data_IF_520127504927
#
_entry.id   IF_520127504927
#
_cell.length_a   1.000
_cell.length_b   1.000
_cell.length_c   1.000
_cell.angle_alpha   90.00
_cell.angle_beta   90.00
_cell.angle_gamma   90.00
#
_symmetry.space_group_name_H-M   'P 1'
#
loop_
_entity.id
_entity.type
_entity.pdbx_description
1 polymer ?
#
# COMPACT_ATOMS: atom_id res chain seq x y z
N UNK A 1 -1.71 44.59 95.99
CA UNK A 1 -1.33 44.21 94.70
C UNK A 1 -2.35 44.14 94.51
N UNK A 2 -2.55 45.14 93.20
CA UNK A 2 -3.10 44.91 91.65
C UNK A 2 -2.57 43.53 91.08
N UNK A 3 -3.34 43.54 89.74
CA UNK A 3 -4.43 43.41 88.93
C UNK A 3 -5.54 41.89 88.81
N UNK A 4 -5.84 42.28 87.58
CA UNK A 4 -6.83 43.08 87.06
C UNK A 4 -8.38 41.81 86.18
N UNK A 5 -9.34 42.55 85.87
CA UNK A 5 -9.68 43.30 84.80
C UNK A 5 -10.63 42.20 83.60
N UNK A 6 -11.89 42.74 83.47
CA UNK A 6 -12.53 42.61 81.80
C UNK A 6 -12.85 41.38 81.52
N UNK A 7 -13.84 40.63 80.62
CA UNK A 7 -14.63 41.50 79.61
C UNK A 7 -15.66 40.53 79.18
N UNK A 8 -16.48 41.75 78.72
CA UNK A 8 -17.99 40.98 78.28
C UNK A 8 -17.96 40.41 76.99
N UNK A 9 -19.05 39.26 77.24
CA UNK A 9 -19.28 38.66 75.61
C UNK A 9 -20.51 38.48 75.36
N UNK A 10 -21.11 39.88 74.78
CA UNK A 10 -22.81 39.46 74.34
C UNK A 10 -23.21 39.04 72.59
N UNK A 11 -23.63 38.29 72.55
CA UNK A 11 -24.43 37.13 71.21
C UNK A 11 -24.09 37.94 70.09
N UNK A 12 -23.54 37.05 69.00
CA UNK A 12 -23.55 37.29 67.68
C UNK A 12 -24.32 35.89 67.33
N UNK A 13 -25.52 35.76 66.89
CA UNK A 13 -26.43 34.61 65.69
C UNK A 13 -26.35 35.07 64.41
N UNK A 14 -26.26 34.02 63.58
CA UNK A 14 -25.92 34.35 62.30
C UNK A 14 -26.38 32.84 61.33
N UNK A 15 -26.85 33.43 60.89
CA UNK A 15 -28.08 32.16 60.00
C UNK A 15 -27.41 31.50 58.94
N UNK A 16 -27.91 30.34 58.86
CA UNK A 16 -27.58 29.46 57.71
C UNK A 16 -28.31 29.56 56.16
N UNK A 17 -27.41 30.18 55.35
CA UNK A 17 -28.62 29.91 54.19
C UNK A 17 -27.70 28.87 53.50
N UNK A 18 -28.74 27.46 53.22
CA UNK A 18 -28.33 26.82 52.40
C UNK A 18 -29.44 26.83 51.08
N UNK A 19 -27.97 26.97 50.06
CA UNK A 19 -27.92 26.78 48.34
C UNK A 19 -27.90 25.59 47.81
N UNK A 20 -28.96 24.85 47.73
CA UNK A 20 -28.92 23.82 46.75
C UNK A 20 -28.46 23.81 45.51
N UNK A 21 -27.36 23.00 45.05
CA UNK A 21 -27.20 23.01 43.57
C UNK A 21 -28.07 22.23 42.75
N UNK A 22 -28.07 22.69 41.80
CA UNK A 22 -28.40 22.28 40.10
C UNK A 22 -27.78 22.69 39.07
N UNK A 23 -26.12 22.25 39.19
CA UNK A 23 -25.68 22.17 38.16
C UNK A 23 -26.01 21.15 37.19
N UNK A 24 -26.99 21.31 36.05
CA UNK A 24 -27.00 20.26 35.18
C UNK A 24 -26.15 20.61 34.27
N UNK A 25 -24.76 19.55 34.42
CA UNK A 25 -24.38 19.01 33.60
C UNK A 25 -25.44 18.74 31.97
N UNK A 26 -24.34 18.94 30.82
CA UNK A 26 -24.78 18.28 29.97
C UNK A 26 -24.48 17.25 29.75
N UNK A 27 -25.16 16.29 29.66
CA UNK A 27 -25.82 14.96 29.12
C UNK A 27 -24.57 14.93 27.86
N UNK A 28 -23.31 14.63 27.95
CA UNK A 28 -22.54 14.18 27.04
C UNK A 28 -23.16 13.09 25.79
N UNK A 29 -23.61 13.60 24.67
CA UNK A 29 -24.41 12.78 24.24
C UNK A 29 -22.96 11.76 23.49
N UNK A 30 -22.78 10.43 24.30
CA UNK A 30 -21.46 9.68 23.25
C UNK A 30 -21.66 9.84 21.77
N UNK A 31 -21.15 10.23 21.59
CA UNK A 31 -21.19 10.13 19.89
C UNK A 31 -21.22 8.53 19.78
N UNK A 32 -21.93 7.95 18.72
CA UNK A 32 -22.46 6.78 18.07
C UNK A 32 -20.72 6.14 17.90
N UNK A 33 -20.58 4.78 17.97
CA UNK A 33 -19.28 4.06 17.55
C UNK A 33 -18.95 4.68 15.70
N UNK A 34 -17.82 5.13 15.37
CA UNK A 34 -16.78 5.24 14.41
C UNK A 34 -17.43 4.25 13.16
N UNK A 35 -16.82 3.14 14.04
CA UNK A 35 -16.92 2.09 12.88
C UNK A 35 -17.47 0.80 13.90
N UNK A 36 -18.36 -0.02 13.65
CA UNK A 36 -18.63 -1.11 13.86
C UNK A 36 -18.86 -2.73 13.37
N UNK A 37 -18.04 -3.61 13.50
CA UNK A 37 -18.06 -4.70 12.36
C UNK A 37 -17.46 -5.91 13.09
N UNK A 38 -17.58 -7.60 12.76
CA UNK A 38 -17.39 -8.74 12.76
C UNK A 38 -16.00 -8.94 12.27
N UNK A 39 -15.42 -8.92 13.86
CA UNK A 39 -14.04 -9.39 13.54
C UNK A 39 -14.02 -11.11 12.72
N UNK A 40 -14.52 -11.79 13.17
CA UNK A 40 -14.89 -13.65 12.88
C UNK A 40 -16.31 -13.63 13.38
N UNK A 41 -16.64 -14.85 13.29
CA UNK A 41 -17.61 -15.05 13.71
C UNK A 41 -18.45 -14.87 15.00
N UNK A 42 -17.68 -14.88 16.18
CA UNK A 42 -17.52 -14.80 17.40
C UNK A 42 -16.91 -13.15 18.12
N UNK A 43 -16.04 -12.89 17.80
CA UNK A 43 -16.07 -11.04 18.13
C UNK A 43 -16.51 -10.76 17.28
N UNK A 44 -17.00 -9.03 17.69
CA UNK A 44 -17.46 -7.87 17.16
C UNK A 44 -16.23 -6.89 17.90
N UNK A 45 -15.50 -5.88 16.75
CA UNK A 45 -15.05 -4.91 17.13
C UNK A 45 -16.04 -3.66 16.53
N UNK A 46 -16.14 -2.71 18.40
CA UNK A 46 -16.43 -1.52 17.82
C UNK A 46 -15.56 -0.14 18.24
N UNK A 47 -15.33 0.79 17.00
CA UNK A 47 -14.06 1.25 17.36
C UNK A 47 -14.80 3.22 17.25
N UNK A 48 -14.17 3.93 18.49
CA UNK A 48 -14.63 4.49 19.04
C UNK A 48 -13.42 5.65 18.97
N UNK A 49 -13.67 6.86 18.83
CA UNK A 49 -13.06 8.22 19.02
C UNK A 49 -12.43 8.03 20.89
N UNK A 50 -11.22 8.06 20.86
CA UNK A 50 -10.66 8.78 22.33
C UNK A 50 -10.76 9.82 22.03
N UNK A 51 -9.80 10.44 21.11
CA UNK A 51 -9.50 11.80 20.94
C UNK A 51 -9.10 12.18 19.60
N UNK A 52 -8.50 13.18 19.23
CA UNK A 52 -7.68 13.87 17.81
C UNK A 52 -6.94 12.23 17.42
N UNK A 53 -5.99 11.96 18.68
CA UNK A 53 -4.68 11.17 18.11
C UNK A 53 -5.01 9.70 18.84
N UNK A 54 -6.02 9.29 18.86
CA UNK A 54 -5.97 7.70 19.70
C UNK A 54 -7.89 7.40 19.03
N UNK A 55 -7.63 5.93 19.01
CA UNK A 55 -8.92 5.05 18.65
C UNK A 55 -8.95 4.54 19.70
N UNK A 56 -10.56 4.38 20.34
CA UNK A 56 -10.53 2.78 21.34
C UNK A 56 -11.27 2.01 20.60
N UNK A 57 -10.81 0.71 20.93
CA UNK A 57 -11.54 -0.04 20.02
C UNK A 57 -11.99 -1.11 21.05
N UNK A 58 -13.40 -1.88 21.19
CA UNK A 58 -14.19 -2.51 22.27
C UNK A 58 -14.23 -3.99 21.59
N UNK A 59 -13.87 -4.90 22.41
CA UNK A 59 -14.41 -6.21 21.71
C UNK A 59 -15.37 -6.71 22.46
N UNK A 60 -16.28 -7.53 21.55
CA UNK A 60 -18.14 -8.10 22.01
C UNK A 60 -17.56 -9.58 22.11
N UNK A 61 -18.00 -10.09 22.52
CA UNK A 61 -18.81 -9.88 23.69
C UNK A 61 -17.37 -9.90 25.36
N UNK A 62 -16.57 -10.11 25.28
CA UNK A 62 -15.72 -10.26 25.85
C UNK A 62 -15.34 -8.83 27.14
N UNK A 63 -15.53 -7.55 26.25
CA UNK A 63 -15.87 -6.60 26.90
C UNK A 63 -14.39 -5.73 26.90
N UNK A 64 -13.36 -6.57 26.67
CA UNK A 64 -12.03 -6.32 26.54
C UNK A 64 -11.77 -5.13 25.39
N UNK A 65 -10.84 -3.69 25.99
CA UNK A 65 -10.61 -2.60 25.12
C UNK A 65 -9.23 -2.49 25.24
N UNK A 66 -8.80 -1.42 23.84
CA UNK A 66 -8.04 -1.51 23.37
C UNK A 66 -7.51 0.26 23.43
N UNK A 67 -6.46 1.03 23.16
CA UNK A 67 -6.25 2.16 22.53
C UNK A 67 -5.29 2.05 21.40
N UNK A 68 -5.89 2.17 20.36
CA UNK A 68 -4.77 2.64 19.31
C UNK A 68 -4.47 3.73 18.84
N UNK A 69 -3.69 4.09 17.99
CA UNK A 69 -3.03 5.69 17.66
C UNK A 69 -3.67 5.71 16.21
N UNK A 70 -4.25 6.67 15.55
CA UNK A 70 -4.25 7.12 14.44
C UNK A 70 -3.04 7.36 13.59
N UNK A 71 -2.87 5.95 12.81
CA UNK A 71 -1.46 6.47 11.74
C UNK A 71 -1.72 7.25 10.60
N UNK A 72 -2.27 7.85 10.12
CA UNK A 72 -2.88 8.32 9.34
C UNK A 72 -4.12 9.66 8.85
N UNK A 73 -3.88 10.47 8.92
CA UNK A 73 -4.87 11.85 8.41
C UNK A 73 -4.09 12.37 7.43
N UNK A 74 -5.33 13.23 7.01
CA UNK A 74 -5.06 13.80 5.65
C UNK A 74 -4.54 15.66 6.14
N UNK A 75 -4.14 16.59 5.29
CA UNK A 75 -3.76 18.22 5.84
C UNK A 75 -4.63 18.55 6.74
N UNK A 76 -5.91 18.16 6.89
CA UNK A 76 -6.89 19.08 7.89
C UNK A 76 -6.96 18.24 9.11
N UNK A 77 -5.93 16.61 9.28
CA UNK A 77 -6.32 15.86 10.64
C UNK A 77 -7.46 14.88 10.37
N UNK A 78 -7.92 15.13 9.49
CA UNK A 78 -9.09 13.82 8.94
C UNK A 78 -8.55 12.60 8.53
N UNK A 79 -9.35 11.18 9.03
CA UNK A 79 -9.25 9.92 8.86
C UNK A 79 -11.22 9.30 8.49
N UNK A 80 -10.77 8.39 7.86
CA UNK A 80 -11.18 6.94 7.46
C UNK A 80 -11.38 6.22 7.95
N UNK A 81 -12.38 5.20 8.16
CA UNK A 81 -11.81 3.75 9.00
C UNK A 81 -12.57 2.85 8.07
N UNK A 82 -11.95 1.45 8.08
CA UNK A 82 -12.38 0.17 7.46
C UNK A 82 -11.92 -0.58 7.43
N UNK A 83 -12.80 -1.76 7.21
CA UNK A 83 -12.31 -3.18 7.70
C UNK A 83 -12.63 -4.08 7.12
N UNK A 84 -11.50 -5.05 6.44
CA UNK A 84 -11.35 -6.17 5.59
C UNK A 84 -10.41 -7.06 6.11
N UNK A 85 -9.70 -8.43 5.52
CA UNK A 85 -8.80 -9.57 5.57
C UNK A 85 -7.66 -8.82 5.07
N UNK A 86 -6.67 -8.22 5.73
CA UNK A 86 -5.77 -8.10 4.53
C UNK A 86 -4.53 -8.55 4.67
N UNK A 87 -4.56 -9.68 5.56
CA UNK A 87 -3.18 -10.56 5.99
C UNK A 87 -3.87 -12.30 5.76
N UNK A 88 -5.72 -12.33 5.10
CA UNK A 88 -6.01 -13.21 4.49
C UNK A 88 -5.77 -14.72 5.47
N UNK A 89 -5.87 -13.94 6.89
CA UNK A 89 -6.06 -15.01 8.14
C UNK A 89 -7.71 -15.99 8.24
N UNK A 90 -8.73 -15.03 7.92
CA UNK A 90 -10.20 -15.05 8.43
C UNK A 90 -10.76 -14.86 9.33
N UNK A 91 -10.02 -13.41 9.99
CA UNK A 91 -10.45 -12.14 10.89
C UNK A 91 -10.02 -10.81 10.39
N UNK A 92 -11.24 -10.61 10.51
CA UNK A 92 -11.39 -9.02 9.84
C UNK A 92 -10.25 -8.09 10.52
N UNK A 93 -9.33 -7.33 10.10
CA UNK A 93 -8.49 -5.93 10.25
C UNK A 93 -9.34 -5.00 10.72
N UNK A 94 -8.72 -3.61 11.06
CA UNK A 94 -8.98 -2.58 11.16
C UNK A 94 -7.88 -1.45 10.22
N UNK A 95 -8.53 -0.82 9.26
CA UNK A 95 -7.52 0.36 8.73
C UNK A 95 -8.12 1.56 8.62
N UNK A 96 -6.67 2.25 9.12
CA UNK A 96 -7.06 3.69 8.95
C UNK A 96 -6.26 4.10 7.75
N UNK A 97 -7.25 5.28 6.95
CA UNK A 97 -6.91 6.01 6.10
C UNK A 97 -7.12 6.99 5.92
N UNK A 98 -6.64 8.11 4.79
CA UNK A 98 -6.99 9.44 4.87
C UNK A 98 -6.17 9.86 3.47
N UNK A 99 -6.71 11.11 2.78
CA UNK A 99 -6.21 11.42 1.22
C UNK A 99 -4.98 11.72 1.69
N UNK A 100 -3.82 10.82 0.67
CA UNK A 100 -2.65 12.53 -0.15
C UNK A 100 -2.48 12.65 -1.04
N UNK A 101 -2.35 14.13 -0.71
CA UNK A 101 -2.72 15.06 -2.20
C UNK A 101 -4.23 14.83 -2.33
N UNK A 102 -4.28 14.52 -3.91
CA UNK A 102 -5.58 14.58 -4.98
C UNK A 102 -6.07 13.28 -5.43
N UNK A 103 -5.42 11.95 -5.27
CA UNK A 103 -5.54 10.58 -5.61
C UNK A 103 -5.33 9.39 -5.37
N UNK A 104 -4.46 10.18 -4.27
CA UNK A 104 -3.77 8.62 -3.13
C UNK A 104 -4.38 8.68 -1.96
N UNK A 105 -4.38 7.74 -1.32
CA UNK A 105 -5.10 7.45 0.17
C UNK A 105 -4.01 6.60 0.45
N UNK A 106 -3.68 7.50 2.06
CA UNK A 106 -2.32 6.50 2.54
C UNK A 106 -3.27 5.44 3.55
N UNK A 107 -2.97 4.88 4.21
CA UNK A 107 -3.60 3.79 4.71
C UNK A 107 -2.45 3.30 5.98
N UNK A 108 -3.12 3.24 7.09
CA UNK A 108 -2.70 2.34 8.42
C UNK A 108 -3.02 1.47 8.99
N UNK A 109 -2.77 0.12 8.86
CA UNK A 109 -3.59 -1.05 9.13
C UNK A 109 -3.19 -2.15 10.27
N UNK A 110 -4.36 -2.25 11.18
CA UNK A 110 -3.97 -3.33 11.83
C UNK A 110 -4.71 -4.53 12.08
N UNK A 111 -3.92 -5.38 12.33
CA UNK A 111 -4.04 -6.94 12.54
C UNK A 111 -4.42 -7.30 13.36
N UNK A 112 -5.62 -8.21 13.61
CA UNK A 112 -6.21 -8.52 14.36
C UNK A 112 -5.40 -9.93 15.10
N UNK A 113 -4.72 -10.19 16.24
CA UNK A 113 -4.35 -11.13 17.15
C UNK A 113 -4.99 -12.06 17.96
N UNK A 114 -6.07 -12.75 17.46
CA UNK A 114 -6.86 -13.70 18.07
C UNK A 114 -6.50 -14.34 19.68
N UNK A 115 -5.25 -14.61 19.53
CA UNK A 115 -4.58 -15.19 21.16
C UNK A 115 -4.64 -14.53 21.76
N UNK A 116 -4.10 -12.91 21.47
CA UNK A 116 -4.51 -11.37 22.66
C UNK A 116 -5.81 -10.96 22.19
N UNK A 117 -6.49 -11.41 21.91
CA UNK A 117 -7.80 -10.41 21.01
C UNK A 117 -7.95 -9.08 21.37
N UNK A 118 -6.50 -8.56 20.22
CA UNK A 118 -5.96 -7.11 20.06
C UNK A 118 -5.68 -6.89 18.58
N UNK A 119 -5.52 -5.72 18.56
CA UNK A 119 -5.19 -5.21 16.70
C UNK A 119 -3.60 -5.03 17.22
N UNK A 120 -2.91 -5.40 16.16
CA UNK A 120 -1.46 -4.94 16.04
C UNK A 120 -1.16 -4.37 15.15
N UNK A 121 -0.08 -3.19 14.95
CA UNK A 121 0.21 -2.46 13.64
C UNK A 121 0.80 -3.52 12.09
N UNK A 122 0.51 -3.55 11.80
CA UNK A 122 0.69 -4.52 10.41
C UNK A 122 2.13 -3.74 9.55
N UNK A 123 3.25 -4.69 9.77
CA UNK A 123 5.18 -4.22 9.89
C UNK A 123 4.94 -4.24 8.19
N UNK A 124 5.51 -2.93 7.70
CA UNK A 124 6.05 -3.06 6.08
C UNK A 124 7.06 -3.72 6.54
N UNK A 125 8.09 -4.41 4.85
CA UNK A 125 9.07 -5.49 4.80
C UNK A 125 10.04 -4.83 5.68
N UNK A 126 11.06 -5.68 6.45
CA UNK A 126 12.47 -5.21 6.79
C UNK A 126 13.64 -3.90 5.83
N UNK A 127 13.82 -3.19 6.31
CA UNK A 127 14.47 -2.24 5.47
C UNK A 127 15.44 -3.11 4.24
N UNK A 128 16.31 -4.30 4.36
CA UNK A 128 17.12 -5.34 3.86
C UNK A 128 16.22 -5.94 3.41
N UNK A 129 14.82 -6.13 3.19
CA UNK A 129 14.01 -6.76 2.19
C UNK A 129 14.01 -5.93 0.76
N UNK A 130 13.37 -6.91 -0.76
CA UNK A 130 12.48 -5.41 -1.74
C UNK A 130 11.55 -4.97 -1.13
N UNK A 131 11.23 -3.51 -1.40
CA UNK A 131 10.55 -2.49 -1.08
C UNK A 131 9.56 -1.92 -2.45
N UNK A 132 7.90 -2.13 -2.51
CA UNK A 132 7.67 -1.37 -3.75
C UNK A 132 7.59 -0.39 -4.13
N UNK A 133 7.24 0.14 -5.55
CA UNK A 133 7.53 1.44 -5.93
C UNK A 133 6.50 2.61 -5.04
N UNK A 134 5.26 2.01 -4.19
CA UNK A 134 4.85 3.50 -3.34
C UNK A 134 5.52 3.20 -1.81
N UNK A 135 6.55 2.90 -1.62
CA UNK A 135 7.09 2.88 -0.23
C UNK A 135 6.49 2.43 1.09
N UNK A 136 4.74 2.74 0.97
CA UNK A 136 4.09 2.47 1.63
C UNK A 136 3.11 1.83 1.12
N UNK A 137 1.39 1.77 2.07
CA UNK A 137 0.78 1.31 1.80
C UNK A 137 -0.62 2.62 1.29
N UNK A 138 -0.74 2.68 0.19
CA UNK A 138 -1.39 3.53 -0.67
C UNK A 138 -2.53 2.71 -1.48
N UNK A 139 -3.67 3.65 -1.34
CA UNK A 139 -5.06 2.91 -2.35
C UNK A 139 -5.32 1.36 -1.67
N UNK A 140 -5.27 1.05 -0.84
CA UNK A 140 -5.53 -0.22 -0.37
C UNK A 140 -6.27 -1.37 -1.02
N UNK A 141 -5.99 -2.26 -1.74
CA UNK A 141 -7.16 -3.30 -2.24
C UNK A 141 -6.76 -4.76 -1.78
N UNK A 142 -7.00 -5.41 -0.86
CA UNK A 142 -7.29 -7.00 -0.28
C UNK A 142 -8.01 -7.75 -1.13
N UNK A 143 -7.00 -8.89 -1.74
CA UNK A 143 -7.89 -9.76 -3.06
C UNK A 143 -7.90 -10.96 -2.59
N UNK A 144 -8.74 -11.40 -1.43
CA UNK A 144 -8.73 -12.68 -0.64
C UNK A 144 -8.54 -14.02 -1.79
N UNK A 145 -9.63 -13.97 -2.75
CA UNK A 145 -8.99 -15.09 -4.01
C UNK A 145 -7.60 -15.27 -4.53
N UNK A 146 -7.13 -14.40 -4.25
CA UNK A 146 -5.46 -14.38 -4.77
C UNK A 146 -4.80 -14.27 -3.49
N UNK A 147 -5.15 -14.02 -2.21
CA UNK A 147 -4.62 -13.97 -1.09
C UNK A 147 -3.48 -12.69 -1.25
N UNK A 148 -3.61 -11.91 -1.56
CA UNK A 148 -2.53 -10.31 -2.08
C UNK A 148 -3.21 -9.33 -1.83
N UNK A 149 -2.38 -9.10 -1.34
CA UNK A 149 -2.95 -7.07 -0.64
C UNK A 149 -1.80 -6.15 -2.04
N UNK A 150 -2.49 -5.72 -2.81
CA UNK A 150 -2.52 -4.51 -3.63
C UNK A 150 -2.17 -3.27 -2.72
N UNK A 151 -1.06 -2.53 -3.30
CA UNK A 151 -0.95 -0.85 -2.98
C UNK A 151 -0.46 -0.15 -4.05
N UNK A 152 -1.73 0.97 -4.92
CA UNK A 152 -1.47 1.34 -5.44
C UNK A 152 -1.33 2.80 -5.54
N UNK A 153 -0.02 3.40 -6.17
CA UNK A 153 -0.02 4.79 -5.99
C UNK A 153 0.09 5.47 -7.60
N UNK A 154 0.09 6.75 -7.33
CA UNK A 154 0.19 7.80 -8.72
C UNK A 154 1.87 8.93 -8.23
N UNK A 155 2.68 8.48 -9.14
CA UNK A 155 4.19 8.94 -9.26
C UNK A 155 3.91 9.62 -10.75
N UNK A 156 4.02 10.74 -10.70
CA UNK A 156 3.84 11.69 -11.69
C UNK A 156 2.56 11.11 -13.38
N UNK A 157 2.67 10.81 -14.39
CA UNK A 157 2.00 10.56 -15.06
C UNK A 157 1.69 9.02 -14.74
N UNK A 158 2.27 8.27 -14.00
CA UNK A 158 2.06 6.90 -13.91
C UNK A 158 1.90 6.30 -12.83
N UNK A 159 0.59 5.53 -13.10
CA UNK A 159 -0.07 4.77 -11.82
C UNK A 159 1.38 3.39 -11.61
N UNK A 160 2.00 3.01 -10.41
CA UNK A 160 2.21 2.11 -9.93
C UNK A 160 1.73 1.11 -9.22
N UNK A 161 2.03 -0.28 -9.28
CA UNK A 161 1.21 -1.06 -8.10
C UNK A 161 2.16 -2.15 -7.60
N UNK A 162 2.13 -2.30 -6.31
CA UNK A 162 2.73 -3.43 -6.13
C UNK A 162 1.59 -4.35 -5.35
N UNK A 163 2.58 -5.54 -4.95
CA UNK A 163 1.34 -6.71 -4.65
C UNK A 163 2.47 -7.08 -3.16
N UNK A 164 1.58 -7.07 -2.35
CA UNK A 164 2.20 -7.78 -1.40
C UNK A 164 1.35 -9.28 -0.64
N UNK A 165 2.23 -10.40 -0.31
CA UNK A 165 1.77 -11.87 0.36
C UNK A 165 2.12 -11.80 1.53
N UNK A 166 2.22 -12.82 2.42
CA UNK A 166 2.11 -13.28 3.47
C UNK A 166 2.75 -14.46 3.98
N UNK A 167 3.75 -14.93 4.59
CA UNK A 167 4.38 -16.25 4.77
C UNK A 167 3.90 -16.70 6.00
N UNK A 168 4.28 -18.21 5.53
CA UNK A 168 3.61 -19.11 6.74
C UNK A 168 3.42 -18.52 8.47
N UNK A 169 4.26 -17.40 8.50
CA UNK A 169 4.75 -17.16 10.05
C UNK A 169 3.49 -15.80 10.33
N UNK A 170 2.84 -15.61 8.59
CA UNK A 170 1.93 -13.94 8.83
C UNK A 170 3.02 -12.80 8.40
N UNK A 171 4.21 -13.00 8.69
CA UNK A 171 4.68 -11.79 7.72
C UNK A 171 4.49 -11.16 6.48
N UNK A 172 4.21 -9.71 5.97
CA UNK A 172 4.40 -9.69 5.06
C UNK A 172 5.99 -9.46 4.31
N UNK A 173 5.13 -9.78 2.94
CA UNK A 173 6.50 -9.63 1.93
C UNK A 173 6.39 -8.73 0.97
N UNK A 174 7.12 -8.43 -0.22
CA UNK A 174 6.66 -7.90 -1.69
C UNK A 174 6.64 -8.65 -2.25
N UNK A 175 5.09 -9.62 -2.93
CA UNK A 175 5.73 -10.44 -3.95
C UNK A 175 5.47 -10.21 -5.58
N UNK A 176 5.14 -8.89 -5.77
CA UNK A 176 5.32 -8.19 -7.00
C UNK A 176 5.28 -6.74 -6.90
N UNK A 177 6.13 -5.92 -7.84
CA UNK A 177 6.10 -4.74 -8.32
C UNK A 177 6.56 -4.44 -9.52
N UNK A 178 6.41 -3.39 -10.37
CA UNK A 178 6.95 -2.30 -11.73
C UNK A 178 8.28 -2.07 -11.21
N UNK A 179 9.09 -2.09 -12.19
CA UNK A 179 10.36 -1.41 -12.14
C UNK A 179 10.31 -0.27 -13.56
N UNK A 180 10.82 0.60 -13.63
CA UNK A 180 10.66 1.57 -14.73
C UNK A 180 11.36 1.45 -15.61
N UNK A 181 10.69 1.42 -17.25
CA UNK A 181 11.30 1.11 -18.18
C UNK A 181 12.52 2.70 -18.70
N UNK A 182 13.24 2.67 -18.72
CA UNK A 182 13.88 4.09 -19.56
C UNK A 182 13.02 4.73 -20.08
N UNK A 183 13.00 6.38 -19.56
CA UNK A 183 12.27 7.02 -20.92
C UNK A 183 12.59 7.44 -22.30
N UNK A 184 13.86 7.32 -22.43
CA UNK A 184 14.75 6.93 -24.04
C UNK A 184 13.97 6.00 -24.61
N UNK A 185 13.35 5.01 -23.82
CA UNK A 185 13.15 3.59 -24.69
C UNK A 185 11.29 3.87 -24.86
N UNK A 186 10.36 4.79 -24.13
CA UNK A 186 8.66 5.01 -24.00
C UNK A 186 8.89 4.52 -25.40
N UNK A 187 9.22 5.42 -26.61
CA UNK A 187 8.60 6.02 -27.65
C UNK A 187 8.42 4.62 -28.42
N UNK A 188 9.36 3.57 -28.22
CA UNK A 188 9.13 2.30 -28.55
C UNK A 188 8.82 1.57 -28.36
N UNK A 189 8.44 1.69 -26.85
CA UNK A 189 7.63 0.24 -25.70
C UNK A 189 6.29 0.33 -25.50
N UNK A 190 6.06 1.72 -25.40
CA UNK A 190 5.07 2.60 -24.66
C UNK A 190 3.54 1.92 -25.81
N UNK A 191 2.30 1.56 -24.74
CA UNK A 191 1.25 1.56 -25.97
C UNK A 191 -0.12 2.78 -25.84
N UNK A 192 -0.90 2.36 -26.54
CA UNK A 192 -2.16 3.46 -26.51
C UNK A 192 -2.28 3.27 -24.77
N UNK A 193 -2.75 2.61 -24.16
CA UNK A 193 -3.01 2.22 -23.14
C UNK A 193 -2.07 3.20 -21.88
N UNK A 194 -0.63 3.28 -22.24
CA UNK A 194 -0.14 3.83 -21.17
C UNK A 194 1.91 3.53 -21.17
N UNK A 195 2.52 3.58 -20.03
CA UNK A 195 3.72 3.31 -20.52
C UNK A 195 4.43 1.55 -19.60
N UNK A 196 4.56 1.18 -20.64
CA UNK A 196 5.14 -0.12 -20.42
C UNK A 196 6.69 -0.26 -19.30
N UNK A 197 6.53 -1.07 -18.13
CA UNK A 197 7.80 -1.23 -17.17
C UNK A 197 7.96 -3.12 -17.15
N UNK A 198 9.01 -3.37 -16.44
CA UNK A 198 9.23 -4.61 -16.34
C UNK A 198 8.59 -5.13 -14.49
N UNK A 199 7.39 -6.38 -14.87
CA UNK A 199 6.83 -6.83 -13.68
C UNK A 199 7.74 -7.48 -13.02
N UNK A 200 8.28 -7.15 -11.58
CA UNK A 200 9.53 -8.12 -10.77
C UNK A 200 8.32 -8.93 -10.10
N UNK A 201 9.19 -9.92 -10.16
CA UNK A 201 8.50 -11.08 -9.06
C UNK A 201 9.43 -12.27 -8.08
N UNK A 202 8.98 -11.54 -6.56
CA UNK A 202 10.00 -12.52 -5.09
C UNK A 202 9.40 -13.20 -4.91
N UNK A 203 9.94 -14.12 -4.44
CA UNK A 203 9.61 -15.00 -3.16
C UNK A 203 9.47 -14.56 -1.59
N UNK A 204 9.00 -15.29 -0.80
CA UNK A 204 9.31 -15.20 0.60
C UNK A 204 10.12 -14.55 1.34
N UNK A 205 11.60 -14.72 0.72
CA UNK A 205 12.62 -14.08 1.43
C UNK A 205 13.17 -12.89 0.97
N UNK A 206 12.31 -12.45 -0.51
CA UNK A 206 12.83 -11.42 -1.05
C UNK A 206 14.39 -11.14 -1.96
N UNK A 207 14.26 -13.14 -2.49
CA UNK A 207 14.89 -12.94 -3.73
C UNK A 207 13.80 -13.12 -4.80
N UNK A 208 14.53 -12.12 -6.48
CA UNK A 208 13.81 -11.83 -7.36
C UNK A 208 14.03 -13.21 -7.94
N UNK A 209 12.60 -14.01 -8.46
CA UNK A 209 12.60 -15.08 -9.07
C UNK A 209 12.16 -14.49 -10.59
N UNK A 210 11.38 -13.45 -10.79
CA UNK A 210 11.18 -13.38 -11.98
C UNK A 210 11.17 -12.07 -12.56
N UNK A 211 11.64 -11.77 -13.80
CA UNK A 211 11.73 -10.11 -14.20
C UNK A 211 10.89 -10.24 -16.07
N UNK A 212 9.87 -9.45 -16.30
CA UNK A 212 9.37 -9.59 -17.23
C UNK A 212 8.99 -8.41 -18.05
N UNK A 213 8.70 -8.28 -19.04
CA UNK A 213 8.00 -6.89 -19.70
C UNK A 213 6.38 -7.55 -19.17
N UNK A 214 5.56 -6.21 -19.01
CA UNK A 214 4.39 -6.09 -18.76
C UNK A 214 3.75 -5.02 -19.11
N UNK A 215 3.05 -4.58 -20.33
CA UNK A 215 2.26 -3.52 -21.06
C UNK A 215 1.61 -3.38 -19.70
N UNK A 216 1.24 -1.76 -19.61
CA UNK A 216 0.47 -0.62 -18.68
C UNK A 216 -0.99 -1.34 -18.34
N UNK A 217 -1.56 -2.52 -19.67
CA UNK A 217 -3.27 -3.20 -19.94
C UNK A 217 -2.98 -4.55 -18.92
N UNK A 218 -1.39 -4.88 -18.31
CA UNK A 218 -0.92 -6.14 -18.23
C UNK A 218 -0.81 -7.39 -18.96
N UNK A 219 -0.54 -6.45 -20.16
CA UNK A 219 -0.17 -7.52 -21.65
C UNK A 219 1.20 -7.44 -21.79
N UNK A 220 1.50 -7.90 -22.87
CA UNK A 220 2.59 -7.94 -23.78
C UNK A 220 2.92 -6.58 -24.12
N UNK A 221 4.40 -6.69 -23.78
CA UNK A 221 5.47 -5.53 -24.59
C UNK A 221 5.14 -5.60 -26.00
N UNK A 222 4.90 -5.41 -26.79
CA UNK A 222 5.25 -5.61 -28.29
C UNK A 222 5.69 -4.33 -29.33
N UNK A 223 6.93 -3.85 -29.85
CA UNK A 223 6.93 -2.60 -30.73
C UNK A 223 6.86 -3.52 -32.33
N UNK A 224 6.68 -2.15 -33.32
CA UNK A 224 7.01 -2.39 -34.64
C UNK A 224 8.76 -1.95 -35.27
N UNK A 225 9.12 -2.95 -35.76
CA UNK A 225 10.51 -2.99 -36.46
C UNK A 225 10.40 -1.53 -37.00
N UNK A 226 11.16 -0.32 -37.07
CA UNK A 226 11.58 1.08 -37.58
C UNK A 226 12.41 0.82 -39.24
N UNK A 227 13.85 0.14 -38.46
CA UNK A 227 14.96 0.05 -39.14
C UNK A 227 14.52 -0.43 -40.62
N UNK A 228 14.97 -0.65 -41.50
CA UNK A 228 15.20 -1.18 -42.70
C UNK A 228 15.54 -2.99 -42.36
N UNK A 229 16.21 -3.50 -41.39
CA UNK A 229 17.12 -4.49 -41.48
C UNK A 229 17.22 -3.99 -39.73
N UNK A 230 16.38 -4.52 -38.78
CA UNK A 230 17.38 -4.84 -37.62
C UNK A 230 17.67 -6.08 -37.34
N UNK A 231 19.28 -6.05 -36.77
CA UNK A 231 20.17 -7.36 -36.20
C UNK A 231 19.47 -7.90 -35.06
N UNK A 232 19.93 -9.34 -35.71
CA UNK A 232 19.03 -10.45 -34.39
C UNK A 232 20.17 -11.11 -33.84
N UNK A 233 20.50 -10.91 -32.57
CA UNK A 233 21.84 -11.51 -32.29
C UNK A 233 21.53 -12.73 -31.31
N UNK A 234 22.22 -13.15 -30.77
CA UNK A 234 22.17 -14.76 -30.15
C UNK A 234 22.33 -14.11 -28.73
N UNK A 235 23.77 -13.02 -28.87
CA UNK A 235 24.37 -12.78 -27.42
C UNK A 235 24.05 -10.87 -27.57
N UNK A 236 24.11 -10.34 -26.06
CA UNK A 236 24.08 -9.45 -26.08
C UNK A 236 25.52 -8.62 -26.43
N UNK A 237 26.25 -8.76 -27.85
CA UNK A 237 27.33 -8.37 -28.33
C UNK A 237 26.85 -7.78 -30.19
N UNK A 238 27.82 -6.66 -29.97
CA UNK A 238 27.65 -6.08 -31.23
C UNK A 238 28.75 -6.72 -32.20
N UNK A 239 28.40 -7.97 -32.68
CA UNK A 239 28.85 -8.52 -33.63
C UNK A 239 28.06 -8.69 -34.65
N UNK A 240 28.85 -9.01 -36.03
CA UNK A 240 27.99 -9.40 -37.13
C UNK A 240 26.77 -10.49 -37.40
N UNK A 241 25.31 -9.65 -36.85
CA UNK A 241 24.21 -10.70 -37.15
C UNK A 241 24.32 -11.63 -38.52
N UNK A 242 23.72 -13.07 -38.18
CA UNK A 242 23.29 -13.43 -39.48
C UNK A 242 21.74 -13.13 -39.70
N UNK A 243 21.29 -13.14 -38.16
CA UNK A 243 19.55 -12.96 -38.66
C UNK A 243 19.13 -11.35 -38.68
N UNK A 244 17.84 -11.55 -38.60
CA UNK A 244 17.56 -10.08 -38.96
C UNK A 244 16.24 -9.76 -38.97
N UNK A 245 15.31 -8.93 -38.38
CA UNK A 245 13.75 -8.75 -38.45
C UNK A 245 13.88 -7.45 -39.64
N UNK A 246 12.66 -7.00 -39.91
CA UNK A 246 12.23 -5.99 -41.14
C UNK A 246 11.10 -5.18 -40.83
N UNK A 247 11.07 -3.77 -41.75
CA UNK A 247 10.61 -2.60 -41.14
C UNK A 247 9.21 -3.17 -40.98
N UNK A 248 8.34 -2.68 -40.56
CA UNK A 248 7.28 -3.02 -40.22
C UNK A 248 6.93 -4.23 -39.55
N UNK A 249 7.65 -5.32 -39.31
CA UNK A 249 7.39 -6.73 -38.31
C UNK A 249 7.47 -6.30 -36.87
N UNK A 250 6.17 -6.47 -36.38
CA UNK A 250 5.84 -6.62 -35.31
C UNK A 250 6.68 -7.77 -34.10
N UNK A 251 7.42 -7.20 -32.99
CA UNK A 251 8.25 -8.27 -32.30
C UNK A 251 7.74 -8.19 -30.78
N UNK A 252 7.77 -8.83 -29.58
CA UNK A 252 7.72 -9.42 -28.35
C UNK A 252 9.15 -8.83 -27.71
N UNK A 253 8.96 -7.80 -26.53
CA UNK A 253 9.76 -7.96 -25.82
C UNK A 253 9.36 -9.12 -24.56
N UNK A 254 10.62 -9.54 -24.65
CA UNK A 254 10.54 -10.87 -23.82
C UNK A 254 11.29 -10.43 -22.50
N UNK A 255 12.29 -9.79 -22.52
CA UNK A 255 13.43 -9.46 -21.30
C UNK A 255 14.61 -8.53 -21.82
N UNK A 256 15.22 -7.90 -21.30
CA UNK A 256 15.96 -6.99 -21.00
C UNK A 256 17.25 -6.38 -20.67
N UNK A 257 18.52 -6.45 -20.79
CA UNK A 257 19.37 -5.83 -20.21
C UNK A 257 19.38 -5.40 -18.94
N UNK A 258 20.16 -5.70 -17.87
CA UNK A 258 19.77 -4.58 -16.64
C UNK A 258 20.32 -2.90 -17.18
N UNK A 259 20.80 -2.58 -17.75
CA UNK A 259 21.19 -1.04 -18.32
C UNK A 259 20.10 -0.73 -19.52
N UNK A 260 19.16 -1.63 -20.54
CA UNK A 260 18.34 -1.77 -21.47
C UNK A 260 18.90 -1.26 -22.45
N UNK A 261 20.70 -1.46 -23.14
CA UNK A 261 20.95 -1.00 -23.83
C UNK A 261 20.60 -2.47 -24.71
N UNK A 262 20.22 -3.89 -24.45
CA UNK A 262 19.82 -4.66 -24.93
C UNK A 262 18.34 -5.54 -24.60
N UNK A 263 17.34 -5.62 -26.02
CA UNK A 263 16.16 -5.99 -25.47
C UNK A 263 16.22 -7.50 -26.40
N UNK A 264 15.79 -8.02 -25.42
CA UNK A 264 15.53 -9.98 -25.56
C UNK A 264 14.19 -9.56 -26.78
N UNK A 265 14.07 -9.82 -27.91
CA UNK A 265 12.72 -10.16 -28.77
C UNK A 265 12.18 -11.65 -28.97
N UNK A 266 10.92 -11.81 -29.25
CA UNK A 266 10.39 -12.88 -29.71
C UNK A 266 9.69 -12.48 -31.11
N UNK A 267 9.92 -13.07 -32.29
CA UNK A 267 9.51 -12.67 -33.67
C UNK A 267 8.69 -13.84 -33.72
N UNK A 268 7.46 -14.03 -34.10
CA UNK A 268 6.88 -14.74 -34.97
C UNK A 268 6.68 -15.26 -36.02
N UNK A 269 7.89 -15.85 -36.75
CA UNK A 269 8.11 -15.79 -38.26
C UNK A 269 6.80 -16.85 -39.12
N UNK A 270 6.15 -16.63 -39.99
CA UNK A 270 4.76 -17.29 -40.35
C UNK A 270 5.49 -18.98 -41.42
N UNK A 271 6.68 -19.05 -41.13
CA UNK A 271 7.15 -20.27 -41.76
C UNK A 271 8.32 -20.77 -41.17
N UNK A 272 9.22 -20.43 -40.08
CA UNK A 272 9.64 -21.09 -39.47
C UNK A 272 9.62 -20.99 -37.77
N UNK A 273 8.20 -20.46 -37.39
CA UNK A 273 7.85 -20.14 -36.41
C UNK A 273 8.29 -18.89 -35.22
N UNK A 274 8.51 -19.16 -33.82
CA UNK A 274 8.82 -18.41 -33.01
C UNK A 274 10.44 -18.58 -33.12
N UNK A 275 10.61 -17.27 -33.20
CA UNK A 275 12.20 -16.69 -33.28
C UNK A 275 12.46 -16.08 -32.05
N UNK A 276 13.65 -16.60 -31.72
CA UNK A 276 14.12 -15.08 -30.09
C UNK A 276 15.76 -14.74 -30.65
N UNK A 277 16.04 -13.62 -30.00
CA UNK A 277 17.29 -13.27 -30.26
C UNK A 277 16.97 -11.81 -29.33
N UNK A 278 18.10 -10.94 -29.14
CA UNK A 278 18.70 -9.69 -28.87
C UNK A 278 18.81 -8.63 -29.94
N UNK A 279 18.15 -8.07 -29.33
CA UNK A 279 18.63 -6.82 -30.16
C UNK A 279 19.15 -5.11 -29.91
N UNK A 280 19.87 -4.08 -30.37
CA UNK A 280 20.05 -3.18 -29.61
C UNK A 280 19.18 -2.14 -29.69
N UNK A 281 18.92 -1.49 -28.46
CA UNK A 281 17.65 -0.62 -28.05
C UNK A 281 18.04 0.56 -29.23
N UNK A 282 19.64 0.93 -28.91
CA UNK A 282 19.64 2.32 -29.94
C UNK A 282 19.48 1.81 -31.60
N UNK A 283 20.12 0.36 -32.23
CA UNK A 283 19.45 0.20 -33.25
C UNK A 283 17.69 0.26 -33.82
N UNK A 284 17.36 -0.41 -32.81
CA UNK A 284 15.83 -0.33 -32.72
C UNK A 284 14.95 1.11 -32.66
N UNK A 285 15.37 1.71 -32.02
CA UNK A 285 15.26 2.99 -32.26
C UNK A 285 15.20 4.10 -33.51
N UNK A 286 16.19 3.57 -34.45
CA UNK A 286 16.70 4.11 -35.60
C UNK A 286 17.76 5.22 -35.87
N UNK A 287 18.61 4.95 -35.14
CA UNK A 287 19.96 5.40 -35.01
C UNK A 287 21.14 4.91 -34.67
#
# INVERSE_FOLDING_TARGET
>A
MTPPSRLRSLLRRSALLLAACASLAPAAHAAGPLLTFKVDDTVTARVERADGQHLTVRFLPSGKTQTLDVTVTDEDGHYHLAADDYNFDGHRDLAVYAMLGMVNESYGIYLYDPARQQFAPLQMPAANMPHGNCDDLINVQAKPKERTLYSSCRGGPIWYTDAYRFDAGGKMYLYQSSEAIPDDLRDLLDGDSGPSSMLLTYDEHGKRVSRRPQAYDAGKVTFKVRPARLPLHDTMADTPARRYVVAGDTVELIDASDDFQWLKVRYRNPHAGAVQGWVSAKEAMGG
#
